data_IF_034934867141
#
_entry.id   IF_034934867141
#
_cell.length_a   1.000
_cell.length_b   1.000
_cell.length_c   1.000
_cell.angle_alpha   90.00
_cell.angle_beta   90.00
_cell.angle_gamma   90.00
#
_symmetry.space_group_name_H-M   'P 1'
#
loop_
_entity.id
_entity.type
_entity.pdbx_description
1 polymer ?
#
# COMPACT_ATOMS: atom_id res chain seq x y z
N UNK A 1 -45.77 -7.17 0.61
CA UNK A 1 -45.75 -8.11 -0.59
C UNK A 1 -45.24 -7.26 -1.21
N UNK A 2 -44.05 -6.58 -1.66
CA UNK A 2 -43.17 -6.16 -2.52
C UNK A 2 -41.89 -6.35 -2.99
N UNK A 3 -41.44 -7.41 -2.39
CA UNK A 3 -40.26 -8.04 -2.66
C UNK A 3 -40.26 -9.04 -3.81
N UNK A 4 -41.13 -9.18 -4.60
CA UNK A 4 -41.75 -10.56 -5.65
C UNK A 4 -41.15 -9.50 -6.57
N UNK A 5 -41.66 -8.24 -7.43
CA UNK A 5 -41.62 -7.65 -8.67
C UNK A 5 -39.92 -7.30 -8.85
N UNK A 6 -39.20 -7.07 -8.20
CA UNK A 6 -38.06 -6.81 -8.13
C UNK A 6 -37.32 -7.43 -8.59
N UNK A 7 -37.55 -8.57 -8.19
CA UNK A 7 -36.41 -10.34 -8.48
C UNK A 7 -36.96 -10.50 -10.04
N UNK A 8 -38.25 -10.10 -10.54
CA UNK A 8 -38.42 -10.42 -11.84
C UNK A 8 -37.80 -9.75 -13.19
N UNK A 9 -37.03 -8.43 -12.73
CA UNK A 9 -36.27 -7.88 -13.48
C UNK A 9 -34.83 -8.05 -13.78
N UNK A 10 -34.12 -8.60 -12.87
CA UNK A 10 -32.72 -9.06 -12.85
C UNK A 10 -32.36 -10.68 -13.82
N UNK A 11 -33.55 -10.93 -14.15
CA UNK A 11 -33.76 -12.23 -14.75
C UNK A 11 -33.28 -12.04 -16.64
N UNK A 12 -33.75 -10.40 -16.92
CA UNK A 12 -33.72 -10.59 -18.41
C UNK A 12 -32.91 -10.39 -19.12
N UNK A 13 -31.78 -9.74 -18.31
CA UNK A 13 -29.80 -9.22 -18.44
C UNK A 13 -29.14 -10.63 -19.01
N UNK A 14 -29.59 -11.85 -18.74
CA UNK A 14 -28.41 -12.94 -18.57
C UNK A 14 -28.88 -13.72 -20.30
N UNK A 15 -29.75 -12.90 -21.23
CA UNK A 15 -29.67 -13.39 -22.41
C UNK A 15 -29.10 -12.92 -23.80
N UNK A 16 -28.01 -13.22 -24.32
CA UNK A 16 -27.59 -12.69 -25.83
C UNK A 16 -26.04 -13.39 -25.91
N UNK A 17 -25.90 -14.08 -26.29
CA UNK A 17 -24.68 -14.39 -27.33
C UNK A 17 -24.83 -16.25 -27.82
N UNK A 18 -25.64 -17.09 -28.59
CA UNK A 18 -25.42 -17.80 -29.73
C UNK A 18 -24.89 -17.37 -30.73
N UNK A 19 -23.79 -17.76 -31.18
CA UNK A 19 -23.50 -18.14 -32.65
C UNK A 19 -22.62 -19.60 -32.62
N UNK A 20 -23.38 -20.39 -32.85
CA UNK A 20 -22.49 -21.73 -33.60
C UNK A 20 -22.41 -22.02 -35.18
N UNK A 21 -20.89 -22.85 -35.13
CA UNK A 21 -20.62 -23.39 -36.73
C UNK A 21 -19.53 -22.63 -36.89
N UNK A 22 -18.72 -23.51 -37.76
CA UNK A 22 -18.17 -24.68 -37.82
C UNK A 22 -16.97 -25.10 -37.72
N UNK A 23 -16.47 -26.55 -38.24
CA UNK A 23 -14.82 -27.42 -38.33
C UNK A 23 -15.06 -27.17 -39.83
N UNK A 24 -14.08 -26.92 -40.11
CA UNK A 24 -13.12 -27.86 -41.33
C UNK A 24 -11.54 -27.30 -41.33
N UNK A 25 -11.25 -28.14 -42.06
CA UNK A 25 -9.37 -28.48 -41.80
C UNK A 25 -8.51 -27.80 -42.52
N UNK A 26 -7.46 -27.32 -42.34
CA UNK A 26 -6.11 -27.42 -43.30
C UNK A 26 -5.29 -26.41 -43.49
N UNK A 27 -4.32 -26.23 -43.77
CA UNK A 27 -2.82 -25.77 -42.70
C UNK A 27 -1.89 -24.89 -43.78
N UNK A 28 -0.93 -24.06 -42.76
CA UNK A 28 -0.16 -23.57 -43.28
C UNK A 28 0.23 -22.24 -44.11
N UNK A 29 0.03 -21.19 -44.07
CA UNK A 29 0.42 -19.99 -44.70
C UNK A 29 1.11 -18.68 -43.22
N UNK A 30 2.24 -18.06 -43.60
CA UNK A 30 3.38 -17.20 -43.04
C UNK A 30 2.52 -16.13 -43.03
N UNK A 31 2.19 -15.67 -42.34
CA UNK A 31 1.66 -14.16 -42.79
C UNK A 31 2.31 -13.48 -41.90
N UNK A 32 3.35 -12.90 -42.48
CA UNK A 32 4.53 -11.87 -41.40
C UNK A 32 3.34 -10.37 -41.66
N UNK A 33 3.81 -9.82 -40.22
CA UNK A 33 2.72 -8.71 -39.66
C UNK A 33 4.32 -7.84 -38.86
N UNK A 34 4.92 -7.04 -39.40
CA UNK A 34 5.90 -6.36 -38.90
C UNK A 34 4.90 -5.26 -38.04
N UNK A 35 4.39 -5.46 -36.78
CA UNK A 35 3.98 -4.02 -35.86
C UNK A 35 5.07 -4.44 -34.68
N UNK A 36 6.40 -4.19 -34.73
CA UNK A 36 7.01 -3.27 -33.39
C UNK A 36 6.27 -2.97 -33.20
N UNK A 37 4.97 -2.79 -32.20
CA UNK A 37 4.41 -2.40 -31.04
C UNK A 37 5.75 -2.05 -30.00
N UNK A 38 6.31 -0.67 -30.00
CA UNK A 38 7.66 -0.71 -28.75
C UNK A 38 6.33 -0.88 -27.85
N UNK A 39 6.74 -1.33 -27.21
CA UNK A 39 6.72 -1.68 -25.37
C UNK A 39 7.08 -0.60 -24.85
N UNK A 40 6.43 0.34 -25.16
CA UNK A 40 7.46 1.86 -23.77
C UNK A 40 6.55 0.51 -22.99
N UNK A 41 8.24 -0.24 -22.32
CA UNK A 41 8.34 -1.05 -21.09
C UNK A 41 8.12 0.52 -20.06
N UNK A 42 6.80 0.80 -19.52
CA UNK A 42 6.89 2.07 -18.36
C UNK A 42 8.32 1.81 -17.14
N UNK A 43 8.50 2.66 -17.36
CA UNK A 43 9.70 2.57 -16.51
C UNK A 43 9.52 2.65 -15.31
N UNK A 44 9.80 1.16 -15.11
CA UNK A 44 9.35 0.95 -13.59
C UNK A 44 10.29 1.42 -13.30
N UNK A 45 10.19 2.36 -12.55
CA UNK A 45 11.17 3.03 -11.39
C UNK A 45 11.25 1.78 -10.46
N UNK A 46 12.58 1.24 -10.42
CA UNK A 46 12.71 0.08 -9.24
C UNK A 46 12.97 1.00 -7.97
N UNK A 47 12.05 1.18 -7.06
CA UNK A 47 12.04 2.06 -6.19
C UNK A 47 12.23 1.48 -4.83
N UNK A 48 13.43 1.60 -4.49
CA UNK A 48 14.19 0.46 -3.31
C UNK A 48 13.38 0.66 -2.20
N UNK A 49 12.44 -0.52 -1.85
CA UNK A 49 11.74 -0.56 -0.21
C UNK A 49 12.17 0.41 1.08
N UNK A 50 12.11 0.73 1.85
CA UNK A 50 12.71 1.84 2.68
C UNK A 50 12.85 0.96 3.71
N UNK A 51 14.21 1.06 3.80
CA UNK A 51 14.88 0.22 5.69
C UNK A 51 14.51 1.51 6.36
N UNK A 52 13.53 0.80 7.57
CA UNK A 52 13.68 2.37 9.29
C UNK A 52 13.62 1.45 9.78
N UNK A 53 14.73 2.56 10.80
CA UNK A 53 15.10 2.53 12.02
C UNK A 53 13.55 2.84 13.20
N UNK A 54 13.38 1.95 14.09
CA UNK A 54 12.09 2.77 14.92
C UNK A 54 13.04 2.45 16.43
N UNK A 55 13.24 3.44 16.89
CA UNK A 55 13.87 4.03 18.18
C UNK A 55 12.60 4.00 19.29
N UNK A 56 12.58 3.55 20.53
CA UNK A 56 11.88 3.90 21.51
C UNK A 56 12.50 4.66 22.78
N UNK A 57 12.18 5.59 23.30
CA UNK A 57 12.97 5.87 24.72
C UNK A 57 12.57 4.89 25.73
N UNK A 58 13.93 4.48 26.25
CA UNK A 58 13.78 3.83 27.31
C UNK A 58 12.44 4.14 28.61
N UNK A 59 12.27 5.33 28.86
CA UNK A 59 11.47 6.11 29.84
C UNK A 59 10.26 5.08 29.24
N UNK A 60 9.77 4.74 28.40
CA UNK A 60 8.63 4.93 27.79
C UNK A 60 8.25 3.12 28.45
N UNK A 61 7.26 3.13 28.86
CA UNK A 61 6.43 1.72 29.03
C UNK A 61 5.58 1.64 28.49
N UNK A 62 5.30 0.35 28.15
CA UNK A 62 3.87 -0.41 27.60
C UNK A 62 4.61 -0.32 25.38
N UNK A 63 3.50 -1.42 25.23
CA UNK A 63 3.97 -1.23 23.67
C UNK A 63 3.57 -0.54 22.85
N UNK A 64 4.55 0.26 21.57
CA UNK A 64 4.15 1.06 20.79
C UNK A 64 4.44 0.49 19.34
N UNK A 65 3.47 1.26 18.67
CA UNK A 65 3.27 0.97 17.22
C UNK A 65 3.11 1.85 16.61
N UNK A 66 4.13 1.80 14.98
CA UNK A 66 3.61 2.37 14.03
C UNK A 66 2.98 2.12 12.67
N UNK A 67 2.14 2.72 12.29
CA UNK A 67 1.46 2.46 10.92
C UNK A 67 1.70 2.50 9.80
N UNK A 68 1.73 2.29 8.41
CA UNK A 68 2.21 3.03 7.26
C UNK A 68 1.08 2.42 6.64
N UNK A 69 0.13 3.41 6.30
CA UNK A 69 -0.72 3.43 5.34
C UNK A 69 -0.78 4.02 3.81
N UNK A 70 -1.24 3.23 2.98
CA UNK A 70 -0.64 3.84 1.52
C UNK A 70 -1.25 2.98 0.45
N UNK A 71 -1.19 3.45 -0.85
CA UNK A 71 -1.57 2.38 -2.29
C UNK A 71 -0.74 1.59 -2.03
N UNK A 72 0.40 1.75 -1.56
CA UNK A 72 1.18 0.16 -1.73
C UNK A 72 0.76 -0.65 -0.47
N UNK A 73 -0.24 -0.36 0.52
CA UNK A 73 -0.62 -1.27 1.49
C UNK A 73 -0.58 -0.83 2.57
N UNK A 74 -0.96 -1.73 3.89
CA UNK A 74 -1.54 -1.41 5.10
C UNK A 74 0.23 -2.31 5.80
N UNK A 75 0.96 -1.34 6.54
CA UNK A 75 2.04 -2.31 7.53
C UNK A 75 2.11 -2.13 9.04
N UNK A 76 2.15 -2.57 10.11
CA UNK A 76 1.81 -2.32 10.99
C UNK A 76 3.15 -2.91 11.85
N UNK A 77 4.03 -1.93 12.44
CA UNK A 77 5.20 -2.97 13.50
C UNK A 77 5.28 -1.96 14.93
N UNK A 78 6.01 -3.31 16.03
CA UNK A 78 6.32 -2.61 17.13
C UNK A 78 7.41 -2.24 16.97
N UNK A 79 7.46 -0.67 18.17
CA UNK A 79 8.71 -0.33 17.98
C UNK A 79 9.89 -1.00 19.29
N UNK A 80 10.45 -1.81 19.18
CA UNK A 80 11.14 -2.44 19.73
C UNK A 80 13.23 -2.09 19.23
N UNK A 81 13.47 -0.68 19.52
CA UNK A 81 14.70 -0.78 19.14
C UNK A 81 15.34 -1.06 17.66
N UNK A 82 14.55 -1.58 16.91
CA UNK A 82 15.02 -1.95 15.16
C UNK A 82 15.19 -1.82 14.25
N UNK A 83 15.31 -2.42 13.00
CA UNK A 83 14.96 -1.95 11.68
C UNK A 83 13.95 -2.89 11.12
N UNK A 84 13.45 -2.05 10.32
CA UNK A 84 12.17 -2.70 9.65
C UNK A 84 12.19 -2.97 8.18
N UNK A 85 11.79 -3.65 6.75
CA UNK A 85 11.57 -2.80 5.52
C UNK A 85 10.27 -2.46 5.49
N UNK A 86 10.13 -1.61 4.69
CA UNK A 86 8.26 -1.27 4.24
C UNK A 86 8.77 -1.12 3.05
N UNK A 87 7.52 -1.94 2.40
CA UNK A 87 7.87 -1.27 0.74
C UNK A 87 7.82 0.05 -0.32
N UNK A 88 8.08 0.11 -1.23
CA UNK A 88 8.31 1.03 -1.53
C UNK A 88 6.91 1.90 -1.56
N UNK A 89 6.54 3.47 -1.12
CA UNK A 89 5.09 4.13 -1.37
C UNK A 89 5.53 5.25 -0.91
N UNK A 90 4.00 6.09 -0.71
CA UNK A 90 4.17 7.11 -0.15
C UNK A 90 2.93 6.97 1.05
N UNK A 91 3.31 7.18 2.07
CA UNK A 91 2.18 6.60 3.55
C UNK A 91 2.01 7.95 3.99
N UNK A 92 0.55 7.53 4.85
CA UNK A 92 0.17 8.31 5.89
C UNK A 92 0.93 7.69 7.66
N UNK A 93 1.47 7.85 7.84
CA UNK A 93 2.43 7.27 9.18
C UNK A 93 2.02 7.37 10.64
N UNK A 94 1.02 6.80 11.21
CA UNK A 94 0.91 6.67 12.51
C UNK A 94 1.28 5.97 13.87
N UNK A 95 1.85 7.07 14.70
CA UNK A 95 2.73 6.21 15.88
C UNK A 95 1.55 6.63 16.98
N UNK A 96 1.57 5.46 17.97
CA UNK A 96 0.92 5.15 19.04
C UNK A 96 1.30 4.51 19.99
N UNK A 97 0.77 4.33 21.35
CA UNK A 97 0.89 3.69 22.25
C UNK A 97 -0.12 2.05 21.63
N UNK A 98 0.17 0.94 22.40
CA UNK A 98 -0.98 0.16 21.78
C UNK A 98 -2.32 0.16 23.31
N UNK A 99 -3.32 0.24 22.85
CA UNK A 99 -4.34 0.69 23.74
C UNK A 99 -4.40 2.35 24.16
N UNK A 100 -4.83 2.50 25.47
CA UNK A 100 -4.98 4.07 25.51
C UNK A 100 -3.90 4.65 26.69
N UNK A 101 -3.45 5.47 25.80
CA UNK A 101 -2.24 6.70 26.05
C UNK A 101 -2.89 7.73 26.38
N UNK A 102 -2.45 8.79 27.54
CA UNK A 102 -3.12 9.82 28.17
C UNK A 102 -1.55 10.57 28.16
N UNK A 103 -0.82 10.25 27.96
CA UNK A 103 0.59 11.25 28.25
C UNK A 103 1.10 11.50 27.20
N UNK A 104 2.08 12.83 27.33
CA UNK A 104 2.57 13.69 26.19
C UNK A 104 4.03 13.10 26.24
N UNK A 105 4.22 13.07 24.77
CA UNK A 105 5.32 11.97 24.21
C UNK A 105 6.05 13.17 22.40
N UNK A 106 7.33 13.33 22.72
CA UNK A 106 7.82 13.48 21.47
C UNK A 106 7.78 12.19 20.28
N UNK A 107 7.54 12.76 19.45
CA UNK A 107 7.23 11.89 18.00
C UNK A 107 8.48 12.52 17.43
N UNK A 108 9.46 11.72 16.58
CA UNK A 108 10.27 12.70 15.55
C UNK A 108 10.17 11.30 14.20
N UNK A 109 10.68 12.06 13.01
CA UNK A 109 11.19 10.70 11.98
C UNK A 109 11.93 11.14 11.10
N UNK A 110 12.66 10.93 9.98
CA UNK A 110 13.57 11.09 8.41
C UNK A 110 13.08 10.15 7.98
N UNK A 111 12.34 10.55 6.72
CA UNK A 111 12.55 9.59 5.31
C UNK A 111 12.96 10.43 4.53
N UNK A 112 13.83 10.10 3.93
CA UNK A 112 14.92 10.70 2.63
C UNK A 112 15.41 11.77 3.19
N UNK A 113 14.76 13.09 2.71
CA UNK A 113 15.27 14.48 3.10
C UNK A 113 14.53 15.12 3.88
N UNK A 114 13.07 14.34 4.02
CA UNK A 114 11.68 15.17 4.90
C UNK A 114 12.02 14.60 6.43
N UNK A 115 11.88 16.16 7.34
CA UNK A 115 11.90 15.85 8.99
C UNK A 115 10.35 15.77 9.07
N UNK A 116 10.05 14.86 10.24
CA UNK A 116 8.83 14.57 10.88
C UNK A 116 9.12 14.90 12.28
N UNK A 117 8.46 16.05 13.05
CA UNK A 117 7.61 16.00 14.50
C UNK A 117 6.59 16.21 14.81
N UNK A 118 6.09 15.46 15.84
CA UNK A 118 4.84 15.67 16.57
C UNK A 118 5.31 15.75 18.15
N UNK A 119 4.09 16.14 18.89
CA UNK A 119 4.33 16.21 20.17
C UNK A 119 2.79 15.45 20.47
N UNK A 120 2.10 14.43 21.54
CA UNK A 120 0.80 14.33 21.86
C UNK A 120 0.51 12.85 22.42
N UNK A 121 -0.45 12.34 22.67
CA UNK A 121 -0.40 10.92 23.11
C UNK A 121 -0.52 10.00 22.20
N UNK A 122 -0.09 10.33 20.74
CA UNK A 122 -0.09 9.84 19.27
C UNK A 122 0.81 10.94 18.25
N UNK A 123 1.04 10.34 17.54
CA UNK A 123 1.66 11.59 16.14
C UNK A 123 1.01 10.60 14.96
N UNK A 124 0.87 11.93 13.49
CA UNK A 124 0.17 11.34 12.18
C UNK A 124 0.98 11.80 11.31
N UNK A 125 1.48 11.98 10.27
CA UNK A 125 2.64 12.37 9.28
C UNK A 125 1.46 11.93 8.15
N UNK A 126 2.22 12.74 7.16
CA UNK A 126 1.00 12.80 6.49
C UNK A 126 2.43 12.68 5.26
N UNK A 127 2.40 11.95 4.13
CA UNK A 127 2.94 12.39 2.68
C UNK A 127 4.57 11.67 2.79
N UNK A 128 4.77 10.77 3.67
CA UNK A 128 6.04 10.39 4.20
C UNK A 128 6.77 9.00 2.98
N UNK A 129 7.52 9.80 2.18
CA UNK A 129 7.83 8.97 0.82
C UNK A 129 9.02 7.81 1.26
N UNK A 130 8.20 6.33 1.36
CA UNK A 130 9.53 5.68 1.56
C UNK A 130 10.11 4.84 -0.29
N UNK A 131 10.88 5.88 -0.57
CA UNK A 131 11.60 5.76 -1.93
C UNK A 131 13.00 5.51 -2.50
N UNK A 132 13.54 6.36 -1.23
CA UNK A 132 14.67 6.40 -1.25
C UNK A 132 15.85 5.59 -0.51
N UNK A 133 14.90 4.81 0.21
CA UNK A 133 15.81 2.83 0.75
C UNK A 133 15.99 3.26 2.27
N UNK A 134 16.22 4.75 2.66
CA UNK A 134 16.13 4.42 4.77
C UNK A 134 15.55 5.53 5.03
N UNK A 135 15.10 5.42 6.14
CA UNK A 135 14.60 6.61 7.01
C UNK A 135 14.77 5.64 8.69
N UNK A 136 14.13 6.66 9.67
CA UNK A 136 14.03 6.30 10.86
C UNK A 136 12.61 7.11 11.33
N UNK A 137 11.92 6.73 12.45
CA UNK A 137 10.94 6.67 13.70
C UNK A 137 11.38 6.80 14.86
N UNK A 138 11.00 7.77 15.78
CA UNK A 138 11.34 7.36 16.81
C UNK A 138 10.25 8.43 18.07
N UNK A 139 10.18 7.44 19.28
CA UNK A 139 8.99 7.96 20.30
C UNK A 139 10.33 8.04 21.53
N UNK A 140 9.61 9.20 22.24
CA UNK A 140 10.72 9.66 23.85
C UNK A 140 9.80 10.20 24.77
#
# INVERSE_FOLDING_TARGET
MKKLTLLLLVMIMLGTAVLTQSTAHDPLRPSNNPTGLSSIKKNARNFLDCSVTLTRGSNLSGSWVIEFMGSSGSYQYSFYNRTITVPSGTYTVGIHQAGSSSGNYSFSGSVCTLNYSASGSSALFNNVPCTCGAGSFSVN
#
